data_IF_919589898888
#
_entry.id   IF_919589898888
#
_cell.length_a   1.000
_cell.length_b   1.000
_cell.length_c   1.000
_cell.angle_alpha   90.00
_cell.angle_beta   90.00
_cell.angle_gamma   90.00
#
_symmetry.space_group_name_H-M   'P 1'
#
loop_
_entity.id
_entity.type
_entity.pdbx_description
1 polymer ?
#
# COMPACT_ATOMS: atom_id res chain seq x y z
N UNK A 1 -22.01 -0.20 19.70
CA UNK A 1 -21.16 0.30 18.74
C UNK A 1 -19.82 -0.57 18.20
N UNK A 2 -20.80 -1.81 16.91
CA UNK A 2 -20.27 -2.12 16.06
C UNK A 2 -18.97 -1.90 15.20
N UNK A 3 -17.74 -1.73 15.56
CA UNK A 3 -17.04 -1.03 14.42
C UNK A 3 -16.77 -1.63 13.33
N UNK A 4 -16.99 -1.27 12.09
CA UNK A 4 -17.57 -2.29 10.72
C UNK A 4 -15.81 -2.41 10.55
N UNK A 5 -15.78 -3.21 10.52
CA UNK A 5 -14.22 -4.18 10.30
C UNK A 5 -12.82 -2.77 9.45
N UNK A 6 -12.10 -2.50 9.62
CA UNK A 6 -11.29 -1.69 8.83
C UNK A 6 -10.91 -2.38 7.35
N UNK A 7 -11.52 -2.71 6.61
CA UNK A 7 -11.63 -3.92 5.90
C UNK A 7 -11.59 -3.06 4.64
N UNK A 8 -10.44 -3.25 4.00
CA UNK A 8 -9.82 -2.42 2.52
C UNK A 8 -9.70 -3.38 1.57
N UNK A 9 -10.22 -4.99 1.59
CA UNK A 9 -9.87 -6.04 1.13
C UNK A 9 -10.26 -6.08 -0.23
N UNK A 10 -11.49 -5.35 -0.28
CA UNK A 10 -12.34 -5.02 -2.08
C UNK A 10 -11.52 -4.40 -2.61
N UNK A 11 -10.50 -4.01 -2.36
CA UNK A 11 -9.63 -2.93 -3.46
C UNK A 11 -8.39 -3.50 -3.98
N UNK A 12 -8.53 -5.19 -3.41
CA UNK A 12 -7.23 -6.04 -3.93
C UNK A 12 -7.35 -6.03 -5.19
N UNK A 13 -6.50 -6.08 -6.33
CA UNK A 13 -6.48 -6.21 -7.63
C UNK A 13 -6.75 -4.75 -8.01
N UNK A 14 -7.41 -4.18 -7.83
CA UNK A 14 -7.55 -2.61 -8.23
C UNK A 14 -6.38 -1.91 -8.04
N UNK A 15 -5.71 -2.02 -6.34
CA UNK A 15 -4.53 -0.68 -5.74
C UNK A 15 -3.76 -1.63 -4.83
N UNK A 16 -2.82 -1.70 -4.69
CA UNK A 16 -1.90 -1.95 -3.92
C UNK A 16 -2.37 -1.85 -2.11
N UNK A 17 -3.02 -2.48 -2.09
CA UNK A 17 -3.92 -3.01 -0.37
C UNK A 17 -2.88 -3.24 0.70
N UNK A 18 -2.28 -3.20 1.79
CA UNK A 18 -1.45 -3.68 2.35
C UNK A 18 -1.78 -3.20 4.30
N UNK A 19 -1.17 -4.20 5.00
CA UNK A 19 -1.37 -3.93 6.47
C UNK A 19 0.14 -3.52 7.10
N UNK A 20 0.07 -3.31 8.17
CA UNK A 20 1.33 -3.15 9.15
C UNK A 20 1.62 -4.45 9.73
N UNK A 21 2.85 -4.44 10.15
CA UNK A 21 3.25 -5.82 10.69
C UNK A 21 3.86 -5.61 11.99
N UNK A 22 4.04 -6.20 13.04
CA UNK A 22 4.67 -6.11 14.34
C UNK A 22 5.82 -6.28 14.05
N UNK A 23 6.78 -5.10 14.36
CA UNK A 23 7.78 -5.13 13.65
C UNK A 23 9.30 -5.96 15.01
N UNK A 24 8.49 -6.66 15.32
CA UNK A 24 9.44 -7.49 16.63
C UNK A 24 9.20 -8.88 16.13
N UNK A 25 8.04 -9.30 15.57
CA UNK A 25 8.08 -10.94 14.55
C UNK A 25 7.52 -11.08 13.44
N UNK A 26 7.50 -9.67 12.90
CA UNK A 26 6.79 -9.60 10.74
C UNK A 26 5.54 -10.46 10.95
N UNK A 27 4.62 -10.63 11.99
CA UNK A 27 3.46 -10.81 11.98
C UNK A 27 2.23 -9.83 11.48
N UNK A 28 1.79 -9.93 10.40
CA UNK A 28 0.76 -8.85 10.03
C UNK A 28 -0.66 -8.31 10.68
N UNK A 29 -0.75 -6.99 10.98
CA UNK A 29 -1.81 -6.85 11.77
C UNK A 29 -3.29 -7.01 10.77
N UNK A 30 -3.86 -8.16 10.81
CA UNK A 30 -4.58 -8.04 9.46
C UNK A 30 -5.75 -7.24 9.47
N UNK A 31 -6.14 -6.97 10.56
CA UNK A 31 -7.59 -5.68 10.88
C UNK A 31 -7.62 -4.68 10.45
N UNK A 32 -5.89 -4.37 10.28
CA UNK A 32 -5.16 -2.67 9.93
C UNK A 32 -4.89 -2.69 8.56
N UNK A 33 -5.78 -2.86 7.42
CA UNK A 33 -5.48 -2.73 5.96
C UNK A 33 -5.67 -1.07 5.31
N UNK A 34 -4.77 -0.96 4.56
CA UNK A 34 -5.04 0.32 4.20
C UNK A 34 -4.47 0.38 2.41
N UNK A 35 -4.83 1.21 1.64
CA UNK A 35 -4.27 1.54 0.09
C UNK A 35 -3.32 2.42 0.24
N UNK A 36 -1.74 1.46 -0.08
CA UNK A 36 -1.05 2.34 -0.41
C UNK A 36 -0.27 3.57 -1.41
N UNK A 37 -0.22 4.57 -1.27
CA UNK A 37 -0.13 5.94 -1.65
C UNK A 37 1.39 6.27 -1.74
N UNK A 38 1.33 7.02 -3.07
CA UNK A 38 2.81 7.89 -2.88
C UNK A 38 3.04 8.54 -1.83
N UNK A 39 4.40 8.66 -1.48
CA UNK A 39 5.26 9.24 -0.32
C UNK A 39 4.80 8.66 1.05
N UNK A 40 4.71 7.77 0.98
CA UNK A 40 3.72 6.49 2.33
C UNK A 40 2.31 7.15 2.97
N UNK A 41 1.64 7.54 1.95
CA UNK A 41 0.16 8.12 2.12
C UNK A 41 -0.42 6.47 2.42
N UNK A 42 -1.46 6.83 2.74
CA UNK A 42 -2.45 5.51 3.04
C UNK A 42 -4.03 6.23 3.12
N UNK A 43 -4.73 5.62 2.38
CA UNK A 43 -6.26 5.64 2.21
C UNK A 43 -7.06 4.48 3.11
N UNK A 44 -7.54 4.47 3.88
CA UNK A 44 -8.18 4.04 4.98
C UNK A 44 -9.45 4.03 5.48
N UNK A 45 -10.24 3.23 5.85
CA UNK A 45 -11.76 2.69 6.73
C UNK A 45 -11.87 3.79 7.36
N UNK A 46 -12.79 4.74 7.28
CA UNK A 46 -13.46 4.96 9.03
C UNK A 46 -14.73 5.11 9.32
N UNK A 47 -15.49 4.92 8.15
CA UNK A 47 -16.98 3.78 8.07
C UNK A 47 -17.40 3.30 7.24
N UNK A 48 -18.66 2.63 6.62
CA UNK A 48 -18.82 2.35 5.78
C UNK A 48 -19.41 3.11 4.46
N UNK A 49 -19.51 4.72 4.81
CA UNK A 49 -19.54 5.46 3.57
C UNK A 49 -18.19 6.28 3.35
N UNK A 50 -17.42 6.10 4.55
CA UNK A 50 -15.89 7.27 4.69
C UNK A 50 -14.87 6.83 4.66
N UNK A 51 -13.91 7.25 3.98
CA UNK A 51 -12.52 7.28 3.90
C UNK A 51 -11.68 8.06 4.36
N UNK A 52 -10.57 7.92 4.84
CA UNK A 52 -9.90 8.76 5.20
C UNK A 52 -8.25 8.49 4.40
N UNK A 53 -7.82 9.77 4.24
CA UNK A 53 -6.05 10.20 3.26
C UNK A 53 -5.25 10.52 4.34
N UNK A 54 -4.25 9.84 4.69
CA UNK A 54 -3.32 10.33 5.55
C UNK A 54 -1.63 9.86 5.03
N UNK A 55 -1.39 11.36 5.44
CA UNK A 55 0.41 11.40 4.69
C UNK A 55 1.05 12.20 5.91
N UNK A 56 2.04 11.75 6.40
CA UNK A 56 3.18 12.19 7.49
C UNK A 56 3.72 13.31 6.28
N UNK A 57 4.03 14.51 6.65
CA UNK A 57 4.54 15.76 5.94
C UNK A 57 4.14 16.71 5.98
N UNK A 58 5.12 17.36 5.29
CA UNK A 58 5.39 19.15 5.32
C UNK A 58 3.96 19.72 4.54
N UNK A 59 3.51 20.74 5.01
CA UNK A 59 1.63 21.25 4.96
C UNK A 59 2.08 21.57 3.58
N UNK A 60 1.53 20.68 2.30
CA UNK A 60 1.06 21.05 1.22
C UNK A 60 -0.33 20.60 1.32
N UNK A 61 -1.18 20.43 2.28
CA UNK A 61 -2.36 20.24 2.67
C UNK A 61 -3.42 21.29 1.77
N UNK A 62 -3.41 22.76 2.47
CA UNK A 62 -4.07 23.39 1.66
C UNK A 62 -3.92 23.14 0.32
N UNK A 63 -2.71 23.28 -0.39
CA UNK A 63 -3.18 23.35 -2.10
C UNK A 63 -3.60 21.96 -2.34
N UNK A 64 -3.33 20.53 -1.90
CA UNK A 64 -4.47 19.11 -1.93
C UNK A 64 -5.70 19.65 -1.94
N UNK A 65 -6.16 19.99 -1.10
CA UNK A 65 -7.79 20.19 -0.62
C UNK A 65 -8.23 21.18 -1.48
N UNK A 66 -7.59 22.41 -1.90
CA UNK A 66 -8.03 23.24 -2.80
C UNK A 66 -8.34 22.75 -4.31
N UNK A 67 -7.10 22.12 -4.78
CA UNK A 67 -7.32 20.72 -6.02
C UNK A 67 -8.40 20.03 -6.13
N UNK A 68 -8.67 19.46 -4.64
CA UNK A 68 -10.02 18.16 -4.82
C UNK A 68 -11.22 18.62 -4.95
N UNK A 69 -11.12 19.99 -4.22
CA UNK A 69 -12.37 20.92 -4.20
C UNK A 69 -12.74 21.24 -5.70
N UNK A 70 -11.63 21.84 -6.63
CA UNK A 70 -11.62 22.31 -8.16
C UNK A 70 -11.87 20.58 -9.00
N UNK A 71 -11.90 20.01 -8.93
CA UNK A 71 -12.35 18.44 -9.37
C UNK A 71 -13.60 18.33 -8.88
N UNK A 72 -14.31 19.00 -8.02
CA UNK A 72 -15.77 18.83 -7.43
C UNK A 72 -15.97 17.54 -6.47
N UNK A 73 -14.99 17.21 -5.53
CA UNK A 73 -15.09 16.23 -4.67
C UNK A 73 -15.32 16.98 -3.43
N UNK A 74 -15.99 16.30 -2.64
CA UNK A 74 -16.38 17.11 -1.47
C UNK A 74 -15.41 16.33 -0.51
N UNK A 75 -15.03 17.52 0.88
CA UNK A 75 -14.12 17.05 1.58
C UNK A 75 -14.96 17.03 3.10
N UNK A 76 -15.15 16.34 3.56
CA UNK A 76 -16.07 16.06 4.73
C UNK A 76 -15.34 16.55 5.61
N UNK A 77 -14.04 16.13 6.30
CA UNK A 77 -12.77 16.77 6.85
C UNK A 77 -11.91 17.57 6.98
N UNK A 78 -11.11 18.68 7.05
CA UNK A 78 -9.90 18.47 7.39
C UNK A 78 -9.50 18.73 8.41
N UNK A 79 -8.38 17.31 8.74
CA UNK A 79 -7.79 17.79 10.02
C UNK A 79 -6.27 17.55 9.58
N UNK A 80 -5.69 18.13 8.74
CA UNK A 80 -4.28 18.09 8.31
C UNK A 80 -3.53 19.20 9.53
N UNK A 81 -2.47 19.17 9.71
CA UNK A 81 -1.44 19.90 10.56
C UNK A 81 -0.08 20.43 9.63
N UNK A 82 0.88 20.90 10.37
CA UNK A 82 1.76 21.34 9.95
C UNK A 82 2.64 20.50 9.35
N UNK A 83 2.30 19.24 10.14
CA UNK A 83 3.25 18.20 9.80
C UNK A 83 2.88 16.35 9.20
N UNK A 84 1.22 16.96 8.98
CA UNK A 84 0.64 15.95 8.49
C UNK A 84 -0.43 16.38 7.21
N UNK A 85 -1.03 15.53 6.32
CA UNK A 85 -2.21 15.58 6.04
C UNK A 85 -3.07 14.82 6.00
N UNK A 86 -4.04 15.37 6.64
CA UNK A 86 -5.48 14.44 6.91
C UNK A 86 -6.76 14.81 6.94
N UNK A 87 -7.60 13.96 5.78
CA UNK A 87 -8.28 14.66 4.97
C UNK A 87 -9.86 13.46 5.30
N UNK A 88 -10.92 13.55 5.28
CA UNK A 88 -12.18 12.35 5.55
C UNK A 88 -12.57 13.05 3.80
N UNK A 89 -13.19 11.87 2.83
CA UNK A 89 -13.91 11.68 2.00
C UNK A 89 -14.99 10.98 1.59
N UNK A 90 -15.82 10.68 0.81
CA UNK A 90 -16.73 9.68 0.42
C UNK A 90 -16.20 8.51 -0.50
N UNK A 91 -16.12 7.25 -0.09
CA UNK A 91 -15.94 6.58 -0.42
C UNK A 91 -16.18 6.33 -2.00
N UNK A 92 -17.23 7.01 -2.72
CA UNK A 92 -17.73 6.89 -4.00
C UNK A 92 -16.58 8.14 -4.75
N UNK A 93 -16.05 8.81 -4.80
CA UNK A 93 -14.55 9.04 -5.29
C UNK A 93 -13.45 8.41 -4.93
N UNK A 94 -13.28 7.43 -4.37
CA UNK A 94 -12.16 7.11 -3.91
C UNK A 94 -11.08 6.80 -5.29
N UNK A 95 -11.83 6.58 -6.56
CA UNK A 95 -11.10 6.80 -7.89
C UNK A 95 -10.21 8.06 -8.24
N UNK A 96 -11.01 9.25 -7.71
CA UNK A 96 -10.57 10.36 -8.08
C UNK A 96 -9.69 10.57 -7.19
N UNK A 97 -9.92 10.47 -5.50
CA UNK A 97 -8.58 10.91 -5.19
C UNK A 97 -7.64 10.15 -4.90
N UNK A 98 -7.61 8.64 -5.50
CA UNK A 98 -6.40 7.34 -5.56
C UNK A 98 -5.74 8.39 -6.70
N UNK A 99 -6.10 9.05 -8.12
CA UNK A 99 -5.15 9.45 -8.81
C UNK A 99 -4.90 10.69 -8.36
N UNK A 100 -5.29 11.61 -7.64
CA UNK A 100 -4.33 12.62 -6.48
C UNK A 100 -3.57 12.38 -5.72
N UNK A 101 -3.98 11.13 -5.08
CA UNK A 101 -3.02 10.89 -4.13
C UNK A 101 -1.68 9.75 -4.46
N UNK A 102 -1.74 9.13 -5.09
CA UNK A 102 -0.97 8.66 -6.51
C UNK A 102 -1.23 7.33 -5.95
N UNK A 103 -2.14 6.42 -5.40
CA UNK A 103 -2.40 5.52 -5.09
C UNK A 103 -1.66 3.91 -5.71
N UNK A 104 -1.08 3.62 -5.37
CA UNK A 104 -0.02 2.42 -5.84
C UNK A 104 -1.10 1.36 -6.52
N UNK A 105 -0.98 0.90 -7.92
CA UNK A 105 -1.32 -0.01 -8.34
C UNK A 105 -0.29 -1.52 -8.60
N UNK A 106 0.41 -1.06 -9.03
CA UNK A 106 2.31 -2.26 -9.16
C UNK A 106 1.79 -3.13 -7.74
N UNK A 107 1.72 -4.31 -8.36
CA UNK A 107 1.18 -5.32 -7.37
C UNK A 107 0.04 -5.20 -6.64
N UNK A 108 -0.93 -4.92 -7.05
CA UNK A 108 -2.35 -4.42 -6.61
C UNK A 108 -2.97 -6.39 -6.16
N UNK A 109 -2.50 -7.43 -7.17
CA UNK A 109 -3.00 -8.51 -6.71
C UNK A 109 -1.87 -9.21 -5.31
N UNK A 110 -1.02 -8.43 -5.13
CA UNK A 110 -0.42 -8.93 -3.30
C UNK A 110 -1.18 -8.98 -2.00
N UNK A 111 -1.08 -10.20 -1.49
CA UNK A 111 -2.38 -9.87 -0.36
C UNK A 111 -1.58 -8.74 0.81
N UNK A 112 -2.30 -8.13 1.53
CA UNK A 112 -2.47 -7.58 2.01
C UNK A 112 -1.77 -7.89 3.38
N UNK A 113 -1.47 -9.29 3.63
CA UNK A 113 -0.70 -9.61 4.84
C UNK A 113 0.52 -10.79 4.38
N UNK A 114 1.09 -10.16 2.88
CA UNK A 114 2.21 -10.61 1.96
C UNK A 114 3.67 -10.35 3.03
N UNK A 115 4.48 -11.09 3.11
CA UNK A 115 5.30 -10.63 3.38
C UNK A 115 6.73 -9.75 2.63
N UNK A 116 5.69 -9.77 1.07
CA UNK A 116 6.51 -9.00 -0.37
C UNK A 116 5.97 -7.49 0.12
N UNK A 117 4.93 -6.86 1.19
CA UNK A 117 4.89 -5.74 1.39
C UNK A 117 6.02 -4.88 2.26
N UNK A 118 6.70 -5.84 2.79
CA UNK A 118 7.70 -5.44 4.48
C UNK A 118 8.80 -4.09 3.65
N UNK A 119 9.25 -4.28 2.25
CA UNK A 119 9.90 -3.42 1.33
C UNK A 119 9.04 -2.33 1.32
N UNK A 120 7.73 -1.41 1.38
CA UNK A 120 7.60 -0.62 0.94
C UNK A 120 7.34 0.16 2.47
N UNK A 121 7.93 -0.43 3.74
CA UNK A 121 8.25 -0.10 5.19
C UNK A 121 9.66 0.54 5.10
N UNK A 122 9.58 2.15 5.14
CA UNK A 122 11.15 2.65 5.82
C UNK A 122 11.75 1.60 7.43
N UNK A 123 11.08 1.58 7.89
CA UNK A 123 11.63 1.04 9.21
C UNK A 123 12.07 -0.78 9.00
N UNK A 124 11.30 -0.90 7.75
CA UNK A 124 11.64 -2.62 7.64
C UNK A 124 13.23 -2.79 6.93
N UNK A 125 13.16 -1.55 5.51
CA UNK A 125 14.17 -1.32 4.80
C UNK A 125 15.26 -1.00 5.60
N UNK A 126 15.39 -0.23 6.46
CA UNK A 126 16.57 0.13 7.26
C UNK A 126 16.86 -0.50 8.40
N UNK A 127 16.30 -2.19 8.90
CA UNK A 127 16.57 -3.05 9.57
C UNK A 127 16.72 -4.40 9.02
N UNK A 128 16.86 -4.35 7.45
CA UNK A 128 16.44 -5.70 6.71
C UNK A 128 17.20 -6.30 7.34
N UNK A 129 18.85 -6.48 7.44
CA UNK A 129 19.42 -7.85 8.10
C UNK A 129 19.60 -8.18 9.42
N UNK A 130 18.66 -7.27 10.35
CA UNK A 130 18.68 -7.37 12.13
C UNK A 130 17.37 -8.43 11.65
N UNK A 131 16.31 -8.35 10.34
CA UNK A 131 15.47 -9.26 10.51
C UNK A 131 16.29 -11.00 9.68
N UNK A 132 16.98 -10.49 9.05
CA UNK A 132 17.93 -11.42 8.34
C UNK A 132 18.66 -12.52 8.95
N UNK A 133 19.13 -12.04 10.03
CA UNK A 133 20.07 -12.37 11.17
C UNK A 133 19.04 -13.07 12.16
N UNK A 134 17.46 -12.60 12.69
CA UNK A 134 17.12 -13.11 13.32
C UNK A 134 16.53 -14.80 12.67
N UNK A 135 16.23 -14.57 11.61
CA UNK A 135 15.34 -15.90 10.76
C UNK A 135 14.09 -15.56 10.46
N UNK A 136 13.56 -13.82 10.60
CA UNK A 136 12.25 -13.67 10.66
C UNK A 136 11.96 -13.36 9.02
N UNK A 137 13.02 -13.11 8.23
CA UNK A 137 13.07 -12.92 6.59
C UNK A 137 14.14 -13.43 5.87
N UNK A 138 13.89 -13.68 4.63
CA UNK A 138 14.85 -13.98 3.71
C UNK A 138 14.44 -13.20 2.71
N UNK A 139 15.98 -13.06 2.32
CA UNK A 139 15.63 -12.30 0.84
C UNK A 139 14.98 -13.83 -0.21
N UNK A 140 14.21 -13.32 -0.98
CA UNK A 140 13.95 -14.10 -2.18
C UNK A 140 15.47 -13.91 -3.35
N UNK A 141 16.25 -14.81 -3.30
CA UNK A 141 17.54 -14.76 -3.74
C UNK A 141 17.07 -14.26 -5.25
N UNK A 142 18.10 -13.48 -5.34
CA UNK A 142 18.04 -12.48 -6.78
C UNK A 142 18.74 -13.79 -7.76
N UNK A 143 17.53 -14.48 -8.15
CA UNK A 143 18.60 -14.95 -9.53
C UNK A 143 19.96 -14.46 -10.01
N UNK A 144 20.85 -14.82 -10.17
CA UNK A 144 22.12 -14.54 -11.19
C UNK A 144 21.96 -14.78 -12.13
N UNK A 145 22.50 -13.29 -13.27
CA UNK A 145 21.97 -13.40 -14.71
C UNK A 145 22.14 -14.74 -15.50
N UNK A 146 23.07 -15.33 -15.34
CA UNK A 146 22.96 -16.78 -15.57
C UNK A 146 21.84 -17.92 -15.45
N UNK A 147 21.58 -18.11 -13.50
CA UNK A 147 20.01 -18.39 -13.37
C UNK A 147 18.84 -17.65 -13.76
N UNK A 148 18.82 -16.60 -14.03
CA UNK A 148 17.50 -15.58 -14.96
C UNK A 148 17.60 -16.38 -16.68
N UNK A 149 18.73 -16.48 -17.24
CA UNK A 149 19.08 -16.49 -18.69
C UNK A 149 18.62 -18.44 -18.53
N UNK A 150 19.07 -19.10 -17.28
CA UNK A 150 18.49 -20.51 -17.69
C UNK A 150 17.25 -20.98 -17.42
N UNK A 151 16.36 -20.29 -16.53
CA UNK A 151 15.12 -20.26 -16.56
C UNK A 151 14.32 -19.49 -17.37
N UNK A 152 14.52 -18.82 -17.92
CA UNK A 152 13.91 -18.20 -19.58
C UNK A 152 14.33 -19.26 -20.59
N UNK A 153 15.60 -20.00 -20.81
CA UNK A 153 15.60 -20.86 -21.72
C UNK A 153 14.44 -22.14 -21.15
N UNK A 154 14.37 -22.37 -20.27
CA UNK A 154 13.32 -23.47 -19.69
C UNK A 154 12.10 -23.37 -19.92
N UNK A 155 11.56 -21.75 -19.53
CA UNK A 155 10.45 -21.38 -20.20
C UNK A 155 9.98 -21.49 -21.61
N UNK A 156 11.05 -20.80 -22.74
CA UNK A 156 11.21 -21.04 -24.13
C UNK A 156 10.83 -22.50 -24.38
N UNK A 157 11.68 -23.69 -23.90
CA UNK A 157 11.43 -24.62 -24.06
C UNK A 157 10.05 -25.23 -24.09
N UNK A 158 9.70 -25.34 -22.65
CA UNK A 158 8.13 -25.55 -22.32
C UNK A 158 7.28 -24.97 -23.56
N UNK A 159 7.20 -23.84 -24.06
CA UNK A 159 6.30 -23.34 -24.74
C UNK A 159 6.37 -23.94 -26.17
N UNK A 160 7.46 -24.37 -26.52
CA UNK A 160 8.02 -25.29 -27.93
C UNK A 160 7.15 -26.16 -27.77
N UNK A 161 7.61 -27.18 -26.26
CA UNK A 161 6.94 -28.23 -26.15
C UNK A 161 5.00 -28.61 -26.16
N UNK A 162 4.92 -27.30 -26.11
CA UNK A 162 3.14 -27.26 -26.00
C UNK A 162 2.81 -26.91 -26.98
N UNK A 163 3.39 -25.91 -27.96
CA UNK A 163 2.80 -26.05 -29.48
C UNK A 163 2.79 -27.46 -30.27
#
# INVERSE_FOLDING_TARGET
MSYTKNDMNMYVGKYRVVCEFCRETLKPCKEDNYIYCSNKGQIYRFNDEVLVYYREGKNIAKLMIKNILEKGIEVISDNSTRDDIMFKFYEKDIDKIAKIVRARTVGANIKPTSKRNLKLFKWFNDNEDFYIEKGLYSKQIELSEAEREELRNRMIKTMENMA
#
